data_IF_062304721253
#
_entry.id   IF_062304721253
#
_cell.length_a   1.000
_cell.length_b   1.000
_cell.length_c   1.000
_cell.angle_alpha   90.00
_cell.angle_beta   90.00
_cell.angle_gamma   90.00
#
_symmetry.space_group_name_H-M   'P 1'
#
loop_
_entity.id
_entity.type
_entity.pdbx_description
1 polymer ?
#
# COMPACT_ATOMS: atom_id res chain seq x y z
N UNK A 1 -14.68 -48.51 -80.61
CA UNK A 1 -13.37 -48.67 -80.34
C UNK A 1 -13.38 -47.49 -78.84
N UNK A 2 -14.11 -47.91 -77.61
CA UNK A 2 -14.09 -47.20 -76.60
C UNK A 2 -12.96 -46.70 -75.57
N UNK A 3 -12.42 -45.33 -75.67
CA UNK A 3 -10.98 -45.48 -74.88
C UNK A 3 -12.12 -44.65 -73.26
N UNK A 4 -11.24 -45.63 -72.30
CA UNK A 4 -11.93 -45.58 -70.79
C UNK A 4 -11.32 -43.75 -70.16
N UNK A 5 -12.43 -43.67 -69.81
CA UNK A 5 -12.08 -42.32 -68.82
C UNK A 5 -11.21 -42.38 -67.31
N UNK A 6 -10.52 -42.76 -67.02
CA UNK A 6 -9.83 -43.42 -65.89
C UNK A 6 -9.22 -41.92 -65.39
N UNK A 7 -9.85 -41.50 -64.16
CA UNK A 7 -9.83 -41.44 -62.59
C UNK A 7 -8.75 -40.80 -62.53
N UNK A 8 -8.55 -39.06 -62.28
CA UNK A 8 -7.60 -38.53 -61.40
C UNK A 8 -8.38 -37.46 -60.30
N UNK A 9 -8.83 -38.70 -59.19
CA UNK A 9 -10.00 -38.09 -58.05
C UNK A 9 -9.00 -38.68 -56.78
N UNK A 10 -8.97 -37.41 -55.90
CA UNK A 10 -8.50 -37.50 -54.40
C UNK A 10 -6.66 -37.56 -53.98
N UNK A 11 -6.17 -36.52 -54.22
CA UNK A 11 -5.32 -36.67 -53.13
C UNK A 11 -5.17 -35.03 -52.66
N UNK A 12 -5.40 -34.16 -53.13
CA UNK A 12 -5.28 -33.06 -52.38
C UNK A 12 -6.25 -32.72 -51.01
N UNK A 13 -6.66 -33.58 -50.20
CA UNK A 13 -7.21 -33.05 -49.12
C UNK A 13 -6.38 -33.38 -47.94
N UNK A 14 -5.21 -34.01 -48.05
CA UNK A 14 -4.43 -34.50 -47.08
C UNK A 14 -3.13 -33.96 -46.67
N UNK A 15 -2.84 -33.22 -48.12
CA UNK A 15 -1.72 -32.24 -47.63
C UNK A 15 -2.17 -30.57 -47.01
N UNK A 16 -3.29 -30.75 -47.48
CA UNK A 16 -3.57 -29.14 -46.69
C UNK A 16 -4.06 -29.21 -45.14
N UNK A 17 -4.59 -30.68 -44.46
CA UNK A 17 -4.69 -30.61 -43.13
C UNK A 17 -3.08 -31.00 -42.13
N UNK A 18 -2.49 -31.67 -42.29
CA UNK A 18 -0.98 -31.71 -42.48
C UNK A 18 -0.38 -30.32 -41.90
N UNK A 19 -0.84 -29.52 -43.01
CA UNK A 19 -0.04 -27.96 -42.71
C UNK A 19 -0.80 -27.15 -41.73
N UNK A 20 -2.13 -27.20 -41.17
CA UNK A 20 -2.96 -27.13 -40.22
C UNK A 20 -2.53 -27.21 -38.79
N UNK A 21 -1.41 -28.15 -38.74
CA UNK A 21 -1.01 -28.93 -37.38
C UNK A 21 0.77 -28.00 -37.01
N UNK A 22 0.82 -27.59 -37.86
CA UNK A 22 2.51 -26.31 -37.45
C UNK A 22 2.22 -24.98 -36.84
N UNK A 23 0.12 -24.98 -36.96
CA UNK A 23 0.48 -22.87 -36.19
C UNK A 23 0.74 -23.28 -35.03
N UNK A 24 2.35 -22.43 -34.61
CA UNK A 24 2.56 -22.10 -33.68
C UNK A 24 1.66 -21.42 -32.59
N UNK A 25 1.09 -22.69 -31.60
CA UNK A 25 0.39 -21.90 -30.29
C UNK A 25 0.85 -20.48 -29.90
N UNK A 26 0.12 -19.83 -29.36
CA UNK A 26 0.54 -18.69 -28.72
C UNK A 26 1.09 -19.11 -27.49
N UNK A 27 2.11 -18.95 -27.33
CA UNK A 27 3.16 -18.90 -25.74
C UNK A 27 2.19 -17.65 -25.17
N UNK A 28 1.63 -17.89 -24.30
CA UNK A 28 1.21 -16.62 -23.60
C UNK A 28 2.43 -16.33 -23.04
N UNK A 29 2.71 -14.79 -23.42
CA UNK A 29 4.03 -13.94 -22.38
C UNK A 29 3.91 -14.64 -20.95
N UNK A 30 5.04 -14.97 -20.33
CA UNK A 30 5.04 -14.96 -19.37
C UNK A 30 5.56 -13.21 -18.44
N UNK A 31 4.32 -12.91 -17.44
CA UNK A 31 4.44 -11.85 -17.20
C UNK A 31 4.69 -11.97 -15.68
N UNK A 32 5.67 -10.46 -15.21
CA UNK A 32 5.76 -10.52 -13.76
C UNK A 32 4.96 -9.60 -13.37
N UNK A 33 4.12 -10.25 -11.92
CA UNK A 33 3.32 -8.83 -11.03
C UNK A 33 4.40 -8.67 -9.82
N UNK A 34 4.54 -7.80 -9.31
CA UNK A 34 5.07 -7.41 -7.99
C UNK A 34 3.69 -6.12 -6.91
N UNK A 35 4.54 -5.74 -5.84
CA UNK A 35 3.71 -4.80 -5.26
C UNK A 35 4.35 -3.68 -4.33
N UNK A 36 4.54 -2.63 -4.87
CA UNK A 36 5.54 -1.63 -3.77
C UNK A 36 4.57 -1.13 -2.30
N UNK A 37 5.76 -1.32 -1.58
CA UNK A 37 4.84 -1.10 -0.31
C UNK A 37 5.50 0.26 -0.23
N UNK A 38 4.61 1.22 0.54
CA UNK A 38 4.79 2.30 0.78
C UNK A 38 4.24 2.64 2.32
N UNK A 39 4.96 2.91 3.16
CA UNK A 39 4.35 3.29 4.90
C UNK A 39 4.39 4.79 4.88
N UNK A 40 3.03 5.15 5.45
CA UNK A 40 3.84 6.53 6.35
C UNK A 40 3.27 6.34 7.46
N UNK A 41 4.03 7.07 8.36
CA UNK A 41 3.89 7.50 9.91
C UNK A 41 3.71 8.52 10.61
N UNK A 42 3.49 8.85 11.47
CA UNK A 42 3.13 10.43 11.96
C UNK A 42 3.42 10.26 12.94
N UNK A 43 4.55 11.16 13.74
CA UNK A 43 5.11 11.64 14.52
C UNK A 43 4.11 12.76 15.93
N UNK A 44 4.15 12.77 17.04
CA UNK A 44 3.73 13.56 17.66
C UNK A 44 2.24 13.59 18.40
N UNK A 45 1.22 14.26 18.47
CA UNK A 45 -0.30 13.77 19.10
C UNK A 45 -0.93 13.08 17.68
N UNK A 46 -1.51 12.21 18.32
CA UNK A 46 -2.48 11.39 17.60
C UNK A 46 -3.77 12.60 16.53
N UNK A 47 -3.93 12.05 15.46
CA UNK A 47 -4.25 12.74 14.40
C UNK A 47 -5.03 12.05 13.44
N UNK A 48 -6.40 12.44 12.78
CA UNK A 48 -7.12 11.87 12.12
C UNK A 48 -7.08 12.51 10.59
N UNK A 49 -5.58 13.06 10.31
CA UNK A 49 -4.85 13.66 8.27
C UNK A 49 -5.06 12.28 7.95
N UNK A 50 -5.00 12.36 6.90
CA UNK A 50 -5.27 11.86 5.58
C UNK A 50 -4.16 12.19 4.77
N UNK A 51 -2.79 11.24 4.17
CA UNK A 51 -1.75 11.27 3.77
C UNK A 51 -2.04 10.92 2.35
N UNK A 52 -2.20 11.39 1.52
CA UNK A 52 -1.17 10.43 0.17
C UNK A 52 -0.29 10.95 -0.12
N UNK A 53 0.07 9.51 -1.19
CA UNK A 53 1.38 9.02 -1.21
C UNK A 53 1.28 8.84 -3.13
N UNK A 54 2.26 9.19 -3.81
CA UNK A 54 1.94 9.17 -5.65
C UNK A 54 2.82 8.56 -5.87
N UNK A 55 2.88 7.99 -6.65
CA UNK A 55 3.42 6.77 -7.74
C UNK A 55 3.82 7.43 -9.33
N UNK A 56 4.81 7.86 -9.57
CA UNK A 56 4.98 8.60 -10.91
C UNK A 56 6.15 7.21 -11.87
N UNK A 57 5.55 6.64 -12.84
CA UNK A 57 6.64 6.04 -13.51
C UNK A 57 7.47 6.61 -14.56
N UNK A 58 8.73 6.27 -14.80
CA UNK A 58 9.84 6.83 -15.02
C UNK A 58 10.46 5.70 -16.08
N UNK A 59 10.84 6.73 -17.36
CA UNK A 59 11.53 5.70 -18.37
C UNK A 59 10.73 5.07 -19.31
N UNK A 60 9.32 5.05 -19.21
CA UNK A 60 8.08 4.71 -19.80
C UNK A 60 8.03 3.08 -18.72
N UNK A 61 8.31 3.05 -17.92
CA UNK A 61 7.72 2.00 -16.75
C UNK A 61 5.89 1.63 -16.86
N UNK A 62 6.08 0.27 -16.55
CA UNK A 62 4.13 0.36 -16.45
C UNK A 62 3.66 1.01 -15.54
N UNK A 63 2.54 1.15 -15.46
CA UNK A 63 1.66 2.26 -14.79
C UNK A 63 1.26 1.53 -13.91
N UNK A 64 1.06 1.32 -12.25
CA UNK A 64 -0.14 1.10 -11.59
C UNK A 64 -1.66 0.78 -11.73
N UNK A 65 -2.08 0.12 -11.41
CA UNK A 65 -4.06 0.39 -11.42
C UNK A 65 -4.18 1.67 -10.78
N UNK A 66 -3.56 2.22 -10.00
CA UNK A 66 -3.97 3.48 -9.39
C UNK A 66 -2.29 3.91 -8.73
N UNK A 67 -2.55 5.22 -9.26
CA UNK A 67 -0.92 5.89 -9.02
C UNK A 67 -1.13 7.39 -7.79
N UNK A 68 -2.07 7.13 -7.32
CA UNK A 68 -2.37 7.70 -5.74
C UNK A 68 -3.16 6.94 -4.70
N UNK A 69 -3.02 6.95 -3.65
CA UNK A 69 -3.01 5.78 -2.41
C UNK A 69 -3.07 7.16 -1.15
N UNK A 70 -4.26 6.60 -0.37
CA UNK A 70 -4.47 7.58 1.03
C UNK A 70 -4.02 6.59 1.67
N UNK A 71 -3.32 7.39 3.24
CA UNK A 71 -3.32 6.11 4.24
C UNK A 71 -3.71 7.31 5.75
N UNK A 72 -5.17 7.18 6.24
CA UNK A 72 -5.48 7.38 7.58
C UNK A 72 -4.65 7.33 8.86
N UNK A 73 -4.40 8.13 9.16
CA UNK A 73 -3.03 8.52 10.42
C UNK A 73 -1.90 7.91 10.59
N UNK A 74 -1.65 7.32 9.38
CA UNK A 74 -0.24 6.21 8.94
C UNK A 74 -1.11 4.74 8.80
N UNK A 75 0.06 3.78 8.52
CA UNK A 75 0.21 2.73 7.64
C UNK A 75 0.76 2.45 6.47
N UNK A 76 0.46 0.95 6.16
CA UNK A 76 1.24 1.05 5.02
C UNK A 76 0.34 0.96 3.91
N UNK A 77 0.11 0.79 2.57
CA UNK A 77 -0.73 0.87 1.14
C UNK A 77 0.27 0.40 0.21
N UNK A 78 0.00 -0.53 -0.75
CA UNK A 78 0.92 -1.05 -1.95
C UNK A 78 0.18 -0.59 -3.54
N UNK A 79 1.23 -0.01 -3.70
CA UNK A 79 0.67 0.09 -5.22
C UNK A 79 0.76 -1.22 -5.98
N UNK A 80 -0.30 -1.34 -6.61
CA UNK A 80 -0.29 -3.10 -7.46
C UNK A 80 -0.65 -2.73 -8.61
N UNK A 81 -0.68 -3.80 -9.85
CA UNK A 81 -1.24 -4.15 -10.94
C UNK A 81 -0.16 -3.95 -11.99
N UNK A 82 1.33 -3.93 -11.56
CA UNK A 82 2.18 -4.17 -12.40
C UNK A 82 1.84 -4.84 -13.66
N UNK A 83 2.32 -4.82 -14.73
CA UNK A 83 2.55 -5.69 -16.08
C UNK A 83 4.11 -5.91 -16.47
N UNK A 84 4.73 -6.61 -16.01
CA UNK A 84 5.96 -6.27 -16.91
C UNK A 84 6.34 -7.51 -17.74
N UNK A 85 6.65 -7.37 -18.89
CA UNK A 85 6.36 -8.47 -19.78
C UNK A 85 7.86 -8.83 -20.33
N UNK A 86 8.49 -8.44 -20.34
CA UNK A 86 10.39 -8.34 -20.58
C UNK A 86 11.08 -7.98 -18.96
N UNK A 87 12.41 -8.64 -19.37
CA UNK A 87 13.47 -8.44 -18.25
C UNK A 87 13.71 -6.86 -18.58
N UNK A 88 14.23 -6.15 -17.21
CA UNK A 88 14.57 -4.73 -17.53
C UNK A 88 14.64 -4.34 -15.73
N UNK A 89 15.01 -2.84 -15.85
CA UNK A 89 15.09 -2.20 -15.04
C UNK A 89 13.84 -1.29 -14.78
N UNK A 90 12.84 -1.18 -14.00
CA UNK A 90 11.95 -0.45 -14.10
C UNK A 90 11.97 0.96 -13.30
N UNK A 91 11.99 1.85 -13.10
CA UNK A 91 12.01 2.83 -12.15
C UNK A 91 10.93 3.65 -11.74
N UNK A 92 10.29 4.34 -10.81
CA UNK A 92 9.14 4.81 -10.09
C UNK A 92 9.64 5.83 -9.56
N UNK A 93 9.06 7.27 -9.35
CA UNK A 93 9.16 8.12 -8.22
C UNK A 93 7.78 8.12 -7.54
N UNK A 94 8.51 7.87 -6.28
CA UNK A 94 7.23 8.15 -4.86
C UNK A 94 7.30 9.09 -4.05
N UNK A 95 6.04 9.96 -4.26
CA UNK A 95 6.45 11.12 -3.08
C UNK A 95 5.13 11.09 -2.30
N UNK A 96 5.42 12.02 -1.59
CA UNK A 96 3.25 12.15 -0.25
C UNK A 96 3.47 13.83 -1.12
N UNK A 97 2.22 13.97 -0.93
CA UNK A 97 1.85 15.21 -1.79
C UNK A 97 1.53 15.38 -0.29
N UNK A 98 2.09 17.18 0.08
CA UNK A 98 1.88 18.18 0.99
C UNK A 98 0.28 18.16 0.94
N UNK A 99 -0.68 17.91 1.84
CA UNK A 99 -1.63 18.19 2.13
C UNK A 99 -1.76 19.80 2.54
N UNK A 100 -3.04 20.12 2.97
CA UNK A 100 -3.22 21.18 3.66
C UNK A 100 -3.65 20.95 5.19
N UNK A 101 -3.75 19.80 5.93
CA UNK A 101 -3.75 19.94 7.39
C UNK A 101 -3.34 21.16 8.48
N UNK A 102 -3.80 21.60 8.94
CA UNK A 102 -3.46 22.69 10.13
C UNK A 102 -2.41 21.83 10.73
N UNK A 103 -1.71 22.32 11.56
CA UNK A 103 -0.66 21.94 12.71
C UNK A 103 0.23 20.44 12.09
N UNK A 104 0.52 20.10 11.05
CA UNK A 104 0.72 19.38 10.18
C UNK A 104 2.26 19.50 9.43
N UNK A 105 3.29 19.10 9.65
CA UNK A 105 4.62 19.13 8.75
C UNK A 105 4.55 17.41 8.26
N UNK A 106 4.26 17.92 6.79
CA UNK A 106 4.43 16.50 6.03
C UNK A 106 6.07 16.09 5.38
N UNK A 107 6.25 15.12 5.01
CA UNK A 107 7.50 15.02 4.44
C UNK A 107 7.87 14.94 3.36
N UNK A 108 8.60 15.80 3.10
CA UNK A 108 8.88 16.57 1.78
C UNK A 108 10.21 15.58 0.87
N UNK A 109 10.47 14.19 1.59
CA UNK A 109 11.63 13.46 0.55
C UNK A 109 10.57 12.80 -0.44
N UNK A 110 11.50 12.54 -1.23
CA UNK A 110 11.01 11.24 -2.55
C UNK A 110 11.75 10.55 -2.69
N UNK A 111 11.42 9.29 -3.28
CA UNK A 111 12.25 7.91 -3.34
C UNK A 111 11.85 7.62 -4.71
N UNK A 112 13.51 6.94 -4.91
CA UNK A 112 13.24 6.21 -6.64
C UNK A 112 13.30 4.82 -6.00
N UNK A 113 12.22 4.19 -6.83
CA UNK A 113 11.88 2.82 -6.46
C UNK A 113 12.58 2.42 -7.56
N UNK A 114 13.24 0.90 -7.91
CA UNK A 114 13.61 0.11 -8.91
C UNK A 114 13.19 -1.08 -8.63
N UNK A 115 12.15 -1.47 -10.05
CA UNK A 115 11.89 -2.78 -9.73
C UNK A 115 12.56 -3.97 -11.40
N UNK A 116 12.86 -4.43 -10.66
CA UNK A 116 14.17 -5.21 -11.56
C UNK A 116 13.57 -6.62 -11.85
N UNK A 117 13.27 -6.71 -12.81
CA UNK A 117 12.36 -8.02 -13.38
C UNK A 117 13.64 -9.23 -14.22
N UNK A 118 13.71 -9.96 -14.17
CA UNK A 118 14.79 -11.04 -14.59
C UNK A 118 13.92 -12.23 -15.32
N UNK A 119 14.36 -12.95 -16.16
CA UNK A 119 14.33 -14.08 -16.99
C UNK A 119 14.85 -15.68 -15.64
N UNK A 120 13.38 -16.34 -15.28
CA UNK A 120 13.43 -17.71 -14.68
C UNK A 120 14.18 -18.68 -15.88
N UNK A 121 14.49 -19.81 -15.60
CA UNK A 121 14.96 -21.19 -16.32
C UNK A 121 13.35 -21.58 -17.19
N UNK A 122 12.52 -21.83 -16.48
CA UNK A 122 11.42 -22.22 -16.95
C UNK A 122 10.40 -21.21 -17.89
N UNK A 123 11.52 -20.00 -18.10
CA UNK A 123 10.57 -19.35 -19.14
C UNK A 123 9.84 -18.01 -18.83
N UNK A 124 9.72 -18.45 -16.87
CA UNK A 124 8.73 -17.42 -16.38
C UNK A 124 9.67 -15.97 -16.16
N UNK A 125 9.00 -15.20 -15.43
CA UNK A 125 9.82 -13.94 -15.19
C UNK A 125 9.63 -13.54 -13.46
N UNK A 126 10.45 -12.71 -12.66
CA UNK A 126 10.81 -12.76 -11.73
C UNK A 126 11.10 -11.10 -11.26
N UNK A 127 10.46 -10.42 -10.43
CA UNK A 127 10.84 -9.43 -9.62
C UNK A 127 11.47 -9.13 -8.81
N UNK A 128 12.03 -8.52 -8.22
CA UNK A 128 12.68 -8.01 -7.20
C UNK A 128 12.60 -6.34 -7.29
N UNK A 129 12.51 -5.60 -5.84
CA UNK A 129 12.44 -4.47 -5.99
C UNK A 129 13.63 -3.98 -4.94
N UNK A 130 13.71 -2.33 -4.60
CA UNK A 130 14.48 -1.68 -4.06
C UNK A 130 14.67 -0.37 -4.06
N UNK A 131 14.43 0.57 -3.17
CA UNK A 131 14.15 1.84 -2.75
C UNK A 131 15.51 2.72 -2.63
N UNK A 132 15.42 3.63 -2.92
CA UNK A 132 16.95 4.96 -3.00
C UNK A 132 16.24 6.43 -2.32
N UNK A 133 16.44 7.09 -1.39
CA UNK A 133 16.25 8.14 -0.75
C UNK A 133 16.48 9.20 -1.73
N UNK A 134 15.55 10.15 -1.99
CA UNK A 134 16.47 11.27 -2.52
C UNK A 134 17.17 12.25 -2.04
N UNK A 135 18.44 12.45 -2.30
CA UNK A 135 19.65 13.09 -1.95
C UNK A 135 20.96 11.54 -1.36
N UNK A 136 20.12 10.37 -1.42
CA UNK A 136 20.97 9.68 -0.64
C UNK A 136 21.66 8.55 -2.15
N UNK A 137 22.98 7.59 -1.56
CA UNK A 137 23.12 6.78 -2.72
C UNK A 137 22.84 5.40 -2.53
N UNK A 138 22.74 4.94 -0.93
CA UNK A 138 22.32 3.88 -0.32
C UNK A 138 20.85 3.47 -0.37
N UNK A 139 21.07 1.96 -0.80
CA UNK A 139 19.42 1.85 -0.57
C UNK A 139 18.92 1.83 1.00
N UNK A 140 17.43 2.27 0.78
CA UNK A 140 16.78 2.25 1.89
C UNK A 140 16.36 0.84 2.28
N UNK A 141 16.01 0.90 3.72
CA UNK A 141 15.19 -0.56 4.23
C UNK A 141 13.34 -0.48 3.18
N UNK A 142 12.95 0.54 2.62
CA UNK A 142 11.77 0.63 2.51
C UNK A 142 11.43 1.94 2.09
N UNK A 143 10.32 2.75 1.60
CA UNK A 143 9.58 3.73 1.61
C UNK A 143 9.35 3.79 2.48
N UNK A 144 9.31 4.86 3.15
CA UNK A 144 8.76 5.59 4.39
C UNK A 144 8.58 7.29 4.53
N UNK A 145 7.58 7.52 4.59
CA UNK A 145 7.56 9.27 4.83
C UNK A 145 6.78 9.38 6.27
N UNK A 146 7.72 10.27 7.10
CA UNK A 146 7.41 10.43 8.43
C UNK A 146 6.44 12.04 8.71
N UNK A 147 5.74 11.98 9.37
CA UNK A 147 5.04 13.37 9.00
C UNK A 147 4.96 13.35 10.94
N UNK A 148 4.56 14.50 10.55
CA UNK A 148 4.65 15.19 12.36
C UNK A 148 3.41 16.01 12.33
N UNK A 149 2.36 16.39 13.71
CA UNK A 149 1.42 16.54 13.76
C UNK A 149 1.41 17.06 15.42
N UNK A 150 1.36 18.88 15.55
CA UNK A 150 1.58 19.04 16.60
C UNK A 150 0.48 19.97 16.92
N UNK A 151 -0.64 19.47 17.94
CA UNK A 151 -1.99 20.21 18.15
C UNK A 151 -1.53 21.56 18.80
N UNK A 152 -2.65 22.61 18.79
CA UNK A 152 -2.75 24.01 18.90
C UNK A 152 -2.13 23.76 20.73
N UNK A 153 -1.59 24.41 21.58
CA UNK A 153 -1.46 24.50 23.06
C UNK A 153 -2.93 24.49 23.77
N UNK A 154 -3.38 24.86 23.52
CA UNK A 154 -5.06 25.18 23.76
C UNK A 154 -5.85 23.72 24.10
N UNK A 155 -5.60 22.81 22.75
CA UNK A 155 -5.91 21.62 22.83
C UNK A 155 -5.07 20.58 24.06
N UNK A 156 -4.13 20.75 24.57
CA UNK A 156 -3.25 19.67 25.13
C UNK A 156 -3.92 20.50 27.11
N UNK A 157 -4.32 21.64 26.91
CA UNK A 157 -4.66 22.23 28.31
C UNK A 157 -5.36 22.05 28.88
N UNK A 158 -6.78 22.45 27.76
CA UNK A 158 -7.99 21.22 28.10
C UNK A 158 -8.19 20.07 28.51
N UNK A 159 -7.55 18.85 27.90
CA UNK A 159 -7.50 17.79 28.33
C UNK A 159 -6.85 17.66 29.76
N UNK A 160 -5.92 18.17 29.85
CA UNK A 160 -5.03 18.34 31.21
C UNK A 160 -5.99 18.95 32.16
N UNK A 161 -6.27 19.82 31.90
CA UNK A 161 -7.85 20.58 32.93
C UNK A 161 -9.06 20.02 33.37
N UNK A 162 -9.39 19.28 32.62
CA UNK A 162 -10.61 18.32 32.26
C UNK A 162 -10.13 17.04 33.57
N UNK A 163 -9.11 16.57 32.83
CA UNK A 163 -8.72 15.63 33.72
C UNK A 163 -8.69 15.94 35.26
N UNK A 164 -7.34 16.99 35.79
CA UNK A 164 -7.96 17.86 37.00
C UNK A 164 -8.79 17.92 38.06
N UNK A 165 -9.80 18.18 36.88
CA UNK A 165 -11.28 18.62 37.79
C UNK A 165 -11.93 17.18 37.87
N UNK A 166 -11.67 16.39 36.96
CA UNK A 166 -12.23 14.88 37.53
C UNK A 166 -11.50 14.09 38.46
N UNK A 167 -10.41 14.43 38.90
CA UNK A 167 -9.94 13.86 40.64
C UNK A 167 -10.18 14.83 41.37
N UNK A 168 -11.10 16.12 41.52
CA UNK A 168 -11.03 16.71 42.69
C UNK A 168 -12.57 16.63 43.45
N UNK A 169 -13.46 15.50 42.79
CA UNK A 169 -14.65 15.25 43.97
C UNK A 169 -14.39 14.54 44.86
N UNK A 170 -13.93 15.56 45.93
CA UNK A 170 -14.08 14.79 47.46
C UNK A 170 -15.22 14.53 47.64
N UNK A 171 -15.60 12.81 48.03
CA UNK A 171 -16.46 12.71 48.56
C UNK A 171 -16.72 12.88 50.08
N UNK A 172 -17.38 13.97 50.36
CA UNK A 172 -17.31 14.11 51.31
C UNK A 172 -18.47 13.00 52.26
N UNK A 173 -17.68 12.39 53.29
CA UNK A 173 -18.17 11.10 53.53
C UNK A 173 -19.07 11.93 54.72
N UNK A 174 -20.25 11.66 54.81
CA UNK A 174 -21.44 11.77 55.96
C UNK A 174 -20.62 10.84 57.37
N UNK A 175 -20.83 12.15 58.55
CA UNK A 175 -20.83 10.98 59.64
C UNK A 175 -21.69 10.38 59.72
N UNK A 176 -21.50 8.94 60.90
CA UNK A 176 -22.86 7.68 61.04
C UNK A 176 -23.68 9.02 62.11
N UNK A 177 -25.09 9.01 61.71
CA UNK A 177 -25.75 9.21 63.04
C UNK A 177 -25.70 8.39 64.24
N UNK A 178 -25.82 8.86 65.22
CA UNK A 178 -25.81 8.50 66.02
C UNK A 178 -27.11 7.57 66.80
N UNK A 179 -26.88 6.71 67.09
CA UNK A 179 -28.36 5.85 67.74
C UNK A 179 -28.79 6.29 69.20
N UNK A 180 -29.94 6.14 69.15
CA UNK A 180 -30.72 6.49 70.46
C UNK A 180 -30.19 5.64 71.73
N UNK A 181 -30.19 6.00 72.24
CA UNK A 181 -29.85 5.35 73.83
C UNK A 181 -31.23 5.07 74.50
N UNK A 182 -32.04 3.90 74.05
CA UNK A 182 -32.80 3.20 75.51
C UNK A 182 -32.48 3.05 76.63
N UNK A 183 -32.84 4.13 77.37
CA UNK A 183 -32.76 3.80 79.03
C UNK A 183 -33.77 2.71 79.24
N UNK A 184 -33.94 1.46 79.69
CA UNK A 184 -34.60 0.77 80.45
C UNK A 184 -33.63 0.70 81.83
N UNK A 185 -34.87 1.63 82.91
CA UNK A 185 -34.79 1.57 84.13
C UNK A 185 -35.88 0.71 84.61
N UNK A 186 -35.26 -1.01 85.62
CA UNK A 186 -36.68 -1.26 85.89
C UNK A 186 -36.06 -1.02 87.32
N UNK A 187 -37.26 -1.44 88.41
CA UNK A 187 -37.31 -1.60 89.78
C UNK A 187 -36.69 -3.01 90.54
#
# INVERSE_FOLDING_TARGET
>A
MTFGKTALRCWLPAAALLLALLCPLPVAAARAGTAIPVSVRTDGAATDAVYTVELTPLDAAPAPVQRALTVKNGGTVYFTGFAFDEPGDYRYLVAERSGGAAHTTYDTHSYTVTVRVTGRPDGGLAAGLWAVRSGETAKADGVLFVNRYDPPETAATAVTASAARAGTRTVKAAAPAALPQTGDGFP
#
